data_IF_097615384755
#
_entry.id   IF_097615384755
#
_cell.length_a   1.000
_cell.length_b   1.000
_cell.length_c   1.000
_cell.angle_alpha   90.00
_cell.angle_beta   90.00
_cell.angle_gamma   90.00
#
_symmetry.space_group_name_H-M   'P 1'
#
loop_
_entity.id
_entity.type
_entity.pdbx_description
1 polymer ?
#
# COMPACT_ATOMS: atom_id res chain seq x y z
N UNK A 1 3.70 8.92 9.43
CA UNK A 1 3.28 8.77 7.56
C UNK A 1 2.69 9.87 7.01
N UNK A 2 1.66 10.08 7.23
CA UNK A 2 0.86 11.25 7.18
C UNK A 2 1.16 12.49 7.42
N UNK A 3 1.91 12.40 8.90
CA UNK A 3 2.22 14.45 9.50
C UNK A 3 3.36 14.39 8.63
N UNK A 4 3.86 13.46 7.84
CA UNK A 4 5.82 13.67 7.37
C UNK A 4 5.53 13.16 6.13
N UNK A 5 4.94 13.08 5.48
CA UNK A 5 4.66 12.99 3.84
C UNK A 5 4.31 13.94 3.25
N UNK A 6 4.65 14.70 2.16
CA UNK A 6 3.47 15.83 1.72
C UNK A 6 2.63 15.27 0.80
N UNK A 7 2.79 13.89 0.32
CA UNK A 7 1.63 12.98 -0.64
C UNK A 7 0.94 12.00 0.26
N UNK A 8 -0.20 11.58 -0.97
CA UNK A 8 -1.83 10.92 -0.13
C UNK A 8 -1.00 9.55 0.21
N UNK A 9 -1.36 9.28 1.09
CA UNK A 9 -1.15 7.85 1.73
C UNK A 9 -1.84 6.99 2.00
N UNK A 10 -2.06 6.53 0.96
CA UNK A 10 -3.17 5.09 0.67
C UNK A 10 -2.38 4.00 1.93
N UNK A 11 -3.37 3.11 2.14
CA UNK A 11 -3.17 1.64 3.36
C UNK A 11 -3.92 0.65 3.35
N UNK A 12 -2.71 -0.51 2.90
CA UNK A 12 -3.61 -1.96 3.09
C UNK A 12 -4.09 -1.79 4.55
N UNK A 13 -5.31 -2.33 4.41
CA UNK A 13 -6.23 -2.49 5.86
C UNK A 13 -6.75 -4.10 5.65
N UNK A 14 -6.16 -4.81 5.18
CA UNK A 14 -6.42 -6.40 4.99
C UNK A 14 -7.91 -6.56 4.51
N UNK A 15 -8.70 -7.38 5.31
CA UNK A 15 -10.17 -7.35 5.37
C UNK A 15 -10.92 -6.13 5.83
N UNK A 16 -10.33 -5.35 6.44
CA UNK A 16 -11.04 -4.36 6.90
C UNK A 16 -11.71 -4.48 8.73
N UNK A 17 -10.64 -5.43 9.26
CA UNK A 17 -10.32 -5.88 10.34
C UNK A 17 -11.72 -6.47 10.78
N UNK A 18 -12.31 -6.86 10.36
CA UNK A 18 -13.74 -7.65 10.59
C UNK A 18 -15.12 -7.46 9.46
N UNK A 19 -16.26 -6.81 10.41
CA UNK A 19 -17.40 -7.07 9.40
C UNK A 19 -17.72 -5.40 9.17
N UNK A 20 -18.28 -4.96 8.49
CA UNK A 20 -18.58 -3.97 7.78
C UNK A 20 -18.89 -2.87 9.14
N UNK A 21 -18.84 -2.94 10.15
CA UNK A 21 -19.21 -2.21 11.30
C UNK A 21 -17.59 -1.74 12.16
N UNK A 22 -16.60 -2.92 11.73
CA UNK A 22 -15.34 -2.57 12.04
C UNK A 22 -14.77 -1.28 10.91
N UNK A 23 -15.36 -1.67 9.46
CA UNK A 23 -14.97 -0.33 8.74
C UNK A 23 -15.14 0.64 8.71
N UNK A 24 -16.36 0.38 8.88
CA UNK A 24 -17.40 2.30 9.54
C UNK A 24 -16.26 2.76 10.50
N UNK A 25 -15.90 1.79 11.54
CA UNK A 25 -15.07 2.78 12.65
C UNK A 25 -13.50 2.94 12.05
N UNK A 26 -12.93 2.04 10.82
CA UNK A 26 -11.83 1.92 10.90
C UNK A 26 -11.62 3.67 9.77
N UNK A 27 -12.54 3.70 9.02
CA UNK A 27 -12.71 4.89 7.50
C UNK A 27 -12.60 6.26 8.36
N UNK A 28 -13.37 6.51 9.77
CA UNK A 28 -13.78 7.34 10.21
C UNK A 28 -12.21 8.05 10.87
N UNK A 29 -11.73 6.46 11.88
CA UNK A 29 -10.41 6.85 12.60
C UNK A 29 -8.91 6.98 11.43
N UNK A 30 -9.27 6.75 10.78
CA UNK A 30 -8.25 6.71 9.06
C UNK A 30 -7.84 8.00 8.41
N UNK A 31 -9.34 8.60 8.23
CA UNK A 31 -9.36 9.81 7.80
C UNK A 31 -8.72 11.05 8.72
N UNK A 32 -9.62 10.92 9.90
CA UNK A 32 -9.09 11.40 10.75
C UNK A 32 -7.42 11.91 11.09
N UNK A 33 -6.84 11.04 10.97
CA UNK A 33 -5.25 10.97 10.49
C UNK A 33 -4.77 11.02 9.73
N UNK A 34 -5.10 12.05 8.58
CA UNK A 34 -5.00 12.00 6.76
C UNK A 34 -4.26 11.33 6.45
N UNK A 35 -5.00 9.90 6.19
CA UNK A 35 -5.05 8.81 5.04
C UNK A 35 -6.17 9.24 4.23
N UNK A 36 -5.48 9.27 2.90
CA UNK A 36 -6.04 9.82 2.12
C UNK A 36 -7.01 8.83 1.33
N UNK A 37 -6.76 7.13 1.75
CA UNK A 37 -7.17 6.12 0.97
C UNK A 37 -7.16 5.15 1.78
N UNK A 38 -8.13 3.80 1.74
CA UNK A 38 -7.78 2.75 2.28
C UNK A 38 -7.80 1.34 1.28
N UNK A 39 -6.91 0.25 0.78
CA UNK A 39 -7.49 -1.07 -0.10
C UNK A 39 -7.81 -2.04 1.00
N UNK A 40 -9.01 -3.05 0.93
CA UNK A 40 -9.60 -3.71 1.22
C UNK A 40 -9.89 -5.01 0.29
N UNK A 41 -9.24 -6.17 1.16
CA UNK A 41 -9.73 -7.17 0.41
C UNK A 41 -10.70 -8.34 0.85
N UNK A 42 -11.03 -9.05 -0.20
CA UNK A 42 -12.31 -10.21 -0.03
C UNK A 42 -11.88 -11.27 0.34
N UNK A 43 -10.65 -11.54 1.21
CA UNK A 43 -10.19 -12.80 2.34
C UNK A 43 -11.26 -12.67 3.21
N UNK A 44 -11.80 -14.04 3.57
CA UNK A 44 -11.67 -14.16 4.76
C UNK A 44 -10.77 -13.28 5.81
N UNK A 45 -11.71 -12.93 7.38
CA UNK A 45 -11.08 -12.72 8.54
C UNK A 45 -10.62 -13.63 9.46
N UNK A 46 -9.44 -13.92 9.80
CA UNK A 46 -8.06 -13.22 9.65
C UNK A 46 -7.35 -13.02 8.47
N UNK A 47 -6.81 -12.44 7.70
CA UNK A 47 -6.17 -12.50 6.62
C UNK A 47 -5.01 -13.80 6.61
N UNK A 48 -5.66 -14.16 5.23
CA UNK A 48 -3.81 -14.71 4.78
C UNK A 48 -2.94 -14.34 3.54
N UNK A 49 -1.53 -14.27 3.63
CA UNK A 49 -1.01 -13.53 2.95
C UNK A 49 -0.92 -14.14 1.58
N UNK A 50 -1.34 -13.35 0.83
CA UNK A 50 -1.04 -13.68 -0.90
C UNK A 50 0.03 -14.20 -1.44
N UNK A 51 0.90 -13.99 -0.89
CA UNK A 51 2.40 -14.73 -1.26
C UNK A 51 2.58 -16.34 -0.73
N UNK A 52 1.97 -16.44 0.42
CA UNK A 52 2.14 -17.64 1.07
C UNK A 52 1.61 -18.87 -0.26
N UNK A 53 2.39 -20.07 -0.54
CA UNK A 53 2.01 -21.02 -1.19
C UNK A 53 1.66 -22.23 -0.38
N UNK A 54 0.98 -22.91 -1.16
CA UNK A 54 0.26 -23.93 -0.16
C UNK A 54 -0.90 -24.01 0.22
N UNK A 55 -1.41 -22.72 0.73
CA UNK A 55 -2.44 -22.56 1.16
C UNK A 55 -3.92 -22.10 0.39
N UNK A 56 -5.51 -23.07 0.94
CA UNK A 56 -6.37 -22.77 0.24
C UNK A 56 -7.05 -21.26 1.05
N UNK A 57 -7.27 -20.79 -0.15
CA UNK A 57 -8.40 -19.69 -0.17
C UNK A 57 -9.46 -19.45 0.14
N UNK A 58 -9.62 -18.76 1.53
CA UNK A 58 -11.90 -19.35 1.30
C UNK A 58 -11.87 -17.67 0.54
N UNK A 59 -12.51 -17.26 -0.12
CA UNK A 59 -12.99 -15.42 -0.27
C UNK A 59 -14.15 -15.63 0.66
N UNK A 60 -14.53 -14.13 1.09
CA UNK A 60 -15.77 -13.83 1.30
C UNK A 60 -16.82 -13.80 0.91
N UNK A 61 -18.48 -13.61 0.49
CA UNK A 61 -19.09 -13.67 -0.22
C UNK A 61 -18.97 -12.24 -0.88
N UNK A 62 -19.77 -12.25 -2.08
CA UNK A 62 -19.16 -10.94 -2.93
C UNK A 62 -20.31 -9.64 -2.34
N UNK A 63 -21.73 -10.69 -1.63
CA UNK A 63 -22.45 -9.35 -1.37
C UNK A 63 -22.01 -8.87 0.35
N UNK A 64 -21.14 -9.60 1.08
CA UNK A 64 -20.65 -9.16 2.14
C UNK A 64 -19.42 -8.25 2.27
N UNK A 65 -18.78 -8.18 1.03
CA UNK A 65 -17.64 -7.54 0.85
C UNK A 65 -18.24 -6.42 0.32
N UNK A 66 -18.86 -6.38 -0.71
CA UNK A 66 -20.08 -5.21 -1.24
C UNK A 66 -20.77 -4.43 -0.26
N UNK A 67 -20.85 -4.82 1.16
CA UNK A 67 -21.69 -4.43 2.08
C UNK A 67 -20.61 -3.85 2.51
N UNK A 68 -19.34 -3.99 3.05
CA UNK A 68 -18.52 -3.45 3.61
C UNK A 68 -17.83 -2.26 2.78
N UNK A 69 -17.99 -2.04 1.35
CA UNK A 69 -17.30 -1.08 0.58
C UNK A 69 -18.51 0.17 0.59
N UNK A 70 -19.75 -0.18 0.63
CA UNK A 70 -21.26 0.59 1.01
C UNK A 70 -20.84 1.44 1.87
N UNK A 71 -20.81 0.54 3.27
CA UNK A 71 -19.89 0.97 4.27
C UNK A 71 -18.78 1.66 4.41
N UNK A 72 -17.79 1.37 3.82
CA UNK A 72 -16.61 2.25 4.25
C UNK A 72 -16.70 3.44 2.95
N UNK A 73 -17.93 3.72 2.12
CA UNK A 73 -18.15 4.99 1.54
C UNK A 73 -19.63 5.97 2.35
N UNK A 74 -19.81 5.09 2.90
CA UNK A 74 -20.65 6.08 3.50
C UNK A 74 -20.65 6.30 4.92
N UNK A 75 -19.18 5.91 5.45
CA UNK A 75 -18.81 6.39 6.86
C UNK A 75 -17.46 7.38 6.78
N UNK A 76 -17.19 7.85 5.12
CA UNK A 76 -15.79 8.86 5.07
C UNK A 76 -16.48 9.99 5.49
N UNK A 77 -15.54 11.07 5.57
CA UNK A 77 -15.56 12.19 5.94
C UNK A 77 -15.48 13.37 4.89
N UNK A 78 -14.69 12.98 3.97
CA UNK A 78 -14.44 14.11 2.54
C UNK A 78 -15.10 12.74 1.50
N UNK A 79 -15.34 14.03 0.57
CA UNK A 79 -15.16 12.94 -0.55
C UNK A 79 -14.27 12.64 -1.78
N UNK A 80 -13.37 13.17 -1.13
CA UNK A 80 -11.53 12.85 -1.43
C UNK A 80 -11.33 11.52 -1.17
N UNK A 81 -11.93 10.70 0.08
CA UNK A 81 -11.23 9.70 0.37
C UNK A 81 -11.39 8.24 -0.41
N UNK A 82 -10.73 7.87 -0.55
CA UNK A 82 -10.68 6.85 -1.83
C UNK A 82 -10.42 4.98 -1.11
N UNK A 83 -11.45 4.58 -1.48
CA UNK A 83 -12.01 3.11 -1.16
C UNK A 83 -11.19 2.15 -2.22
N UNK A 84 -10.53 1.45 -1.98
CA UNK A 84 -10.10 0.75 -3.26
C UNK A 84 -10.56 -0.59 -2.82
N UNK A 85 -10.75 -1.44 -3.52
CA UNK A 85 -11.39 -2.88 -3.66
C UNK A 85 -10.09 -3.74 -4.18
N UNK A 86 -9.62 -4.59 -3.61
CA UNK A 86 -8.76 -5.34 -3.37
C UNK A 86 -9.34 -7.00 -3.92
N UNK A 87 -9.53 -7.55 -5.46
CA UNK A 87 -10.33 -8.85 -5.39
C UNK A 87 -8.39 -10.08 -5.51
N UNK A 88 -9.00 -10.93 -4.87
CA UNK A 88 -7.95 -12.20 -4.58
C UNK A 88 -8.35 -13.62 -5.41
N UNK A 89 -9.12 -13.00 -6.36
CA UNK A 89 -9.80 -14.48 -6.95
C UNK A 89 -8.82 -15.02 -8.02
N UNK A 90 -8.31 -14.35 -8.79
CA UNK A 90 -6.76 -15.39 -9.34
C UNK A 90 -5.85 -15.50 -8.26
N UNK A 91 -5.26 -14.99 -7.35
CA UNK A 91 -4.85 -15.59 -6.43
C UNK A 91 -5.29 -16.59 -5.38
N UNK A 92 -6.75 -16.91 -5.50
CA UNK A 92 -7.46 -17.69 -4.81
C UNK A 92 -7.74 -19.04 -5.72
N UNK A 93 -7.44 -18.87 -7.52
CA UNK A 93 -7.28 -19.99 -8.59
C UNK A 93 -8.84 -19.89 -8.89
N UNK A 94 -9.67 -19.28 -8.66
CA UNK A 94 -11.00 -19.05 -9.12
C UNK A 94 -11.05 -18.54 -10.50
N UNK A 95 -10.17 -18.09 -11.22
CA UNK A 95 -9.92 -17.46 -12.65
C UNK A 95 -10.90 -15.91 -12.92
N UNK A 96 -10.83 -15.76 -14.46
CA UNK A 96 -10.80 -14.16 -14.63
C UNK A 96 -12.29 -14.37 -14.42
N UNK A 97 -13.02 -15.69 -14.88
CA UNK A 97 -14.60 -15.20 -14.88
C UNK A 97 -15.05 -14.52 -13.56
N UNK A 98 -14.62 -15.15 -11.86
CA UNK A 98 -15.32 -15.28 -10.83
C UNK A 98 -14.42 -13.37 -10.97
N UNK A 99 -12.87 -13.23 -11.09
CA UNK A 99 -12.35 -11.67 -10.54
C UNK A 99 -13.13 -11.13 -11.43
N UNK A 100 -13.97 -10.88 -12.24
CA UNK A 100 -14.88 -9.94 -13.62
C UNK A 100 -15.98 -9.76 -12.45
N UNK A 101 -16.29 -10.67 -12.15
CA UNK A 101 -17.39 -10.61 -11.58
C UNK A 101 -17.80 -10.03 -10.30
N UNK A 102 -16.36 -10.52 -9.17
CA UNK A 102 -16.20 -9.62 -8.18
C UNK A 102 -16.44 -7.91 -8.41
N UNK A 103 -15.15 -7.89 -9.31
CA UNK A 103 -14.71 -6.32 -9.41
C UNK A 103 -16.17 -5.76 -9.89
N UNK A 104 -16.94 -6.00 -11.02
CA UNK A 104 -18.66 -5.38 -11.24
C UNK A 104 -19.20 -4.84 -10.06
N UNK A 105 -19.38 -6.23 -8.84
CA UNK A 105 -20.28 -5.96 -7.75
C UNK A 105 -19.33 -5.24 -6.91
N UNK A 106 -17.95 -5.14 -6.99
CA UNK A 106 -17.38 -3.72 -6.26
C UNK A 106 -17.00 -2.41 -6.40
N UNK A 107 -17.24 -2.48 -7.88
CA UNK A 107 -17.58 -1.32 -8.83
C UNK A 107 -19.07 -0.17 -8.26
N UNK A 108 -19.94 -1.50 -8.51
CA UNK A 108 -21.68 -0.96 -8.48
C UNK A 108 -21.14 -0.76 -6.67
N UNK A 109 -20.76 -1.23 -6.19
CA UNK A 109 -21.05 -1.11 -4.64
C UNK A 109 -20.03 0.51 -4.44
N UNK A 110 -19.71 1.23 -5.05
CA UNK A 110 -18.71 2.14 -5.38
C UNK A 110 -17.17 2.11 -4.56
N UNK A 111 -16.88 1.18 -4.90
CA UNK A 111 -15.43 1.28 -4.97
C UNK A 111 -14.86 2.29 -5.69
N UNK A 112 -14.03 3.09 -5.66
CA UNK A 112 -13.21 4.20 -6.27
C UNK A 112 -11.96 4.01 -7.15
N UNK A 113 -11.25 2.47 -7.09
CA UNK A 113 -10.37 2.03 -7.44
C UNK A 113 -10.97 0.34 -7.41
N UNK A 114 -10.34 -0.22 -8.53
CA UNK A 114 -10.54 -1.67 -8.34
C UNK A 114 -9.16 -2.32 -8.62
N UNK A 115 -8.25 -3.04 -7.48
CA UNK A 115 -7.20 -3.52 -7.07
C UNK A 115 -7.04 -4.97 -8.11
N UNK A 116 -6.92 -4.92 -8.48
CA UNK A 116 -6.19 -6.88 -9.23
C UNK A 116 -5.13 -7.29 -8.85
N UNK A 117 -5.17 -8.43 -8.34
CA UNK A 117 -3.61 -9.52 -7.95
C UNK A 117 -3.67 -10.21 -8.67
N UNK A 118 -2.26 -11.07 -8.68
CA UNK A 118 -2.17 -12.29 -8.88
C UNK A 118 -0.23 -12.28 -8.78
N UNK A 119 -0.41 -13.89 -8.72
CA UNK A 119 1.00 -14.44 -7.72
C UNK A 119 1.77 -14.84 -9.13
N UNK A 120 1.73 -14.57 -10.76
CA UNK A 120 2.31 -15.81 -11.71
C UNK A 120 3.15 -14.93 -11.58
N UNK A 121 4.45 -14.84 -12.28
CA UNK A 121 5.81 -14.61 -12.59
C UNK A 121 5.92 -13.60 -14.37
N UNK A 122 4.48 -14.11 -14.40
CA UNK A 122 4.05 -12.90 -15.52
C UNK A 122 2.89 -12.22 -15.85
N UNK A 123 3.02 -11.05 -16.48
CA UNK A 123 2.01 -10.04 -16.61
C UNK A 123 0.40 -10.66 -16.95
N UNK A 124 0.63 -11.62 -17.72
CA UNK A 124 -0.95 -12.32 -18.30
C UNK A 124 -1.96 -12.48 -17.87
N UNK A 125 -2.39 -12.13 -16.47
CA UNK A 125 -3.53 -12.63 -16.37
C UNK A 125 -4.06 -11.16 -15.54
N UNK A 126 -3.31 -10.27 -15.51
CA UNK A 126 -3.20 -8.76 -14.98
C UNK A 126 -3.71 -7.89 -16.30
N UNK A 127 -2.93 -8.47 -17.53
CA UNK A 127 -3.19 -7.60 -18.31
C UNK A 127 -4.61 -8.21 -19.18
N UNK A 128 -5.35 -9.76 -18.94
CA UNK A 128 -6.58 -10.16 -20.01
C UNK A 128 -7.70 -9.26 -18.99
N UNK A 129 -6.98 -9.34 -17.20
CA UNK A 129 -8.39 -8.45 -16.89
C UNK A 129 -8.57 -7.32 -16.94
N UNK A 130 -7.36 -6.33 -17.23
CA UNK A 130 -7.53 -5.33 -17.84
C UNK A 130 -8.38 -4.94 -19.16
N UNK A 131 -8.31 -5.91 -19.74
CA UNK A 131 -8.62 -5.65 -21.23
C UNK A 131 -9.69 -6.16 -21.21
N UNK A 132 -10.71 -7.07 -20.55
CA UNK A 132 -11.98 -7.97 -20.31
C UNK A 132 -12.34 -6.16 -18.97
N UNK A 133 -11.85 -5.78 -18.46
CA UNK A 133 -12.08 -4.49 -17.54
C UNK A 133 -12.67 -3.36 -18.27
N UNK A 134 -12.31 -3.03 -19.07
CA UNK A 134 -12.42 -2.03 -20.08
C UNK A 134 -12.51 -0.75 -19.21
N UNK A 135 -13.13 0.16 -19.70
CA UNK A 135 -13.54 1.68 -19.29
C UNK A 135 -14.08 2.05 -18.12
N UNK A 136 -14.37 0.92 -17.41
CA UNK A 136 -15.10 1.24 -15.55
C UNK A 136 -14.00 1.95 -15.02
N UNK A 137 -14.51 2.26 -13.90
CA UNK A 137 -13.42 3.17 -12.66
C UNK A 137 -11.93 2.25 -12.90
N UNK A 138 -11.21 3.30 -12.42
CA UNK A 138 -9.04 3.25 -12.38
C UNK A 138 -9.31 1.62 -11.96
N UNK A 139 -8.05 1.20 -12.55
CA UNK A 139 -7.62 0.24 -11.87
C UNK A 139 -6.45 0.27 -11.47
N UNK A 140 -5.84 -0.55 -10.27
CA UNK A 140 -4.52 -0.38 -9.25
C UNK A 140 -3.82 -2.21 -9.73
N UNK A 141 -2.91 -1.97 -9.74
CA UNK A 141 -1.83 -3.33 -9.52
C UNK A 141 -0.92 -3.27 -8.35
N UNK A 142 0.02 -4.10 -8.28
CA UNK A 142 1.39 -4.68 -7.34
C UNK A 142 2.03 -5.49 -8.13
N UNK A 143 3.18 -4.88 -9.16
CA UNK A 143 3.91 -6.49 -9.79
C UNK A 143 5.13 -6.39 -8.82
N UNK A 144 5.04 -7.64 -8.10
CA UNK A 144 5.99 -7.96 -6.79
C UNK A 144 6.67 -9.35 -7.71
N UNK A 145 5.77 -9.95 -8.05
CA UNK A 145 6.03 -11.43 -8.60
C UNK A 145 6.15 -11.19 -10.39
N UNK A 146 5.79 -10.80 -11.11
CA UNK A 146 5.54 -10.29 -12.52
C UNK A 146 6.43 -8.85 -12.87
N UNK A 147 8.07 -8.90 -11.95
CA UNK A 147 8.70 -7.76 -11.91
C UNK A 147 9.52 -7.31 -13.41
N UNK A 148 9.34 -8.03 -14.43
CA UNK A 148 9.78 -7.72 -15.54
C UNK A 148 9.18 -6.60 -16.52
N UNK A 149 8.05 -6.06 -15.88
CA UNK A 149 6.41 -5.48 -17.08
C UNK A 149 7.03 -4.25 -15.69
N UNK A 150 7.13 -3.03 -16.90
CA UNK A 150 6.99 -1.44 -16.45
C UNK A 150 5.93 -0.76 -16.17
N UNK A 151 5.76 0.02 -15.25
CA UNK A 151 5.19 0.64 -14.79
C UNK A 151 4.50 1.31 -16.17
N UNK A 152 5.12 1.28 -17.03
CA UNK A 152 4.87 2.34 -18.82
C UNK A 152 3.94 1.11 -19.86
N UNK A 153 4.36 0.21 -19.58
CA UNK A 153 3.99 -1.40 -20.08
C UNK A 153 2.37 -0.89 -19.29
N UNK A 154 2.35 -0.93 -17.93
CA UNK A 154 0.96 -1.31 -17.06
C UNK A 154 0.45 -0.50 -17.74
N UNK A 155 1.02 0.75 -17.54
CA UNK A 155 0.04 2.37 -17.79
C UNK A 155 -1.11 1.87 -19.23
N UNK A 156 -0.11 1.52 -20.46
CA UNK A 156 -0.32 1.75 -21.36
C UNK A 156 -1.97 0.43 -21.45
N UNK A 157 -1.73 -0.74 -20.63
CA UNK A 157 -2.85 -1.23 -20.33
C UNK A 157 -4.15 -1.15 -19.82
N UNK A 158 -3.97 0.33 -19.17
CA UNK A 158 -4.92 1.01 -18.54
C UNK A 158 -5.10 0.91 -16.91
N UNK A 159 -3.92 0.62 -16.58
CA UNK A 159 -3.73 0.64 -15.25
C UNK A 159 -3.34 2.05 -14.73
N UNK A 160 -4.29 2.85 -13.77
CA UNK A 160 -3.81 4.70 -13.18
C UNK A 160 -3.13 4.12 -11.92
N UNK A 161 -3.23 3.05 -11.51
CA UNK A 161 -2.02 3.48 -10.43
C UNK A 161 -1.31 1.96 -10.10
N UNK A 162 0.56 2.17 -10.20
CA UNK A 162 1.36 0.49 -9.96
C UNK A 162 1.56 0.88 -8.16
N UNK A 163 1.76 -0.17 -7.36
CA UNK A 163 2.70 -0.22 -6.37
C UNK A 163 3.31 -0.60 -6.09
N UNK A 164 4.85 -0.65 -5.68
CA UNK A 164 5.75 -1.18 -5.44
C UNK A 164 5.79 -1.26 -4.23
N UNK A 165 4.58 -2.58 -3.71
CA UNK A 165 4.57 -2.99 -2.17
C UNK A 165 5.64 -2.58 -0.99
N UNK A 166 6.59 -3.71 -1.20
CA UNK A 166 7.57 -3.80 -0.37
C UNK A 166 9.40 -4.27 -0.42
N UNK A 167 9.77 -3.10 -1.58
CA UNK A 167 10.54 -3.04 -2.57
C UNK A 167 11.90 -2.03 -1.37
N UNK A 168 11.03 -0.97 -0.52
CA UNK A 168 11.62 -0.28 0.44
C UNK A 168 12.35 -1.10 1.64
N UNK A 169 11.34 -2.04 1.87
CA UNK A 169 11.64 -3.00 3.44
C UNK A 169 13.01 -3.98 2.91
N UNK A 170 12.75 -4.09 1.62
CA UNK A 170 13.73 -5.54 1.16
C UNK A 170 15.11 -4.54 1.02
N UNK A 171 14.97 -3.48 0.52
CA UNK A 171 16.27 -2.71 0.61
C UNK A 171 16.65 -2.14 2.00
N UNK A 172 16.23 -2.05 2.95
CA UNK A 172 16.72 -1.16 3.80
C UNK A 172 17.59 -2.71 4.58
N UNK A 173 16.54 -4.36 4.09
CA UNK A 173 16.81 -5.24 5.09
C UNK A 173 18.32 -5.32 4.75
N UNK A 174 18.82 -5.41 2.89
CA UNK A 174 19.88 -5.55 2.69
C UNK A 174 21.27 -4.36 2.45
N UNK A 175 20.83 -3.01 3.30
CA UNK A 175 21.73 -2.16 3.40
C UNK A 175 21.98 -2.73 5.32
N UNK A 176 21.10 -3.16 5.75
CA UNK A 176 21.90 -3.23 7.04
C UNK A 176 22.39 -4.22 7.43
N UNK A 177 22.47 -5.35 6.50
CA UNK A 177 23.09 -6.78 6.55
C UNK A 177 24.46 -6.37 6.36
N UNK A 178 24.68 -5.50 4.84
CA UNK A 178 26.24 -5.20 4.56
C UNK A 178 27.14 -4.30 5.63
N UNK A 179 26.24 -3.25 6.01
CA UNK A 179 26.55 -2.94 7.15
C UNK A 179 27.03 -3.50 8.04
N UNK A 180 26.31 -3.98 8.73
CA UNK A 180 26.80 -4.72 9.91
C UNK A 180 27.53 -6.03 9.64
N UNK A 181 28.01 -6.93 8.52
CA UNK A 181 28.84 -7.43 7.84
C UNK A 181 29.96 -6.97 8.20
N UNK A 182 30.48 -5.86 7.31
CA UNK A 182 31.58 -5.09 7.08
C UNK A 182 31.83 -4.69 8.32
N UNK A 183 31.43 -4.34 9.49
CA UNK A 183 31.73 -3.86 10.82
C UNK A 183 32.19 -5.35 11.62
N UNK A 184 31.53 -6.21 11.43
CA UNK A 184 31.81 -7.51 12.64
C UNK A 184 33.41 -7.92 11.72
N UNK A 185 33.27 -7.98 10.18
CA UNK A 185 34.36 -8.55 9.76
C UNK A 185 35.80 -7.63 10.27
N UNK A 186 35.71 -6.60 10.20
CA UNK A 186 36.55 -5.59 10.03
C UNK A 186 36.90 -4.21 11.24
N UNK A 187 36.07 -4.79 12.38
CA UNK A 187 35.89 -4.41 13.81
C UNK A 187 36.27 -2.60 13.53
N UNK A 188 35.87 -1.94 12.31
CA UNK A 188 35.73 -0.06 12.11
C UNK A 188 35.33 0.16 11.83
N UNK A 189 33.96 1.24 12.56
CA UNK A 189 32.91 2.19 11.73
C UNK A 189 33.25 2.73 10.70
N UNK A 190 34.29 2.87 9.97
CA UNK A 190 34.17 3.53 8.76
C UNK A 190 34.41 2.10 7.18
N UNK A 191 34.72 0.67 8.14
CA UNK A 191 33.78 -0.10 7.07
C UNK A 191 32.27 -0.23 6.17
N UNK A 192 31.37 0.89 7.62
CA UNK A 192 29.93 0.66 7.24
C UNK A 192 29.80 1.72 6.12
N UNK A 193 30.66 3.18 5.77
CA UNK A 193 30.24 3.52 5.24
C UNK A 193 29.73 3.78 3.76
N UNK A 194 30.30 2.46 3.01
CA UNK A 194 29.72 2.25 1.63
C UNK A 194 28.20 1.91 1.45
N UNK A 195 27.74 1.71 2.67
CA UNK A 195 26.57 1.15 2.79
C UNK A 195 25.96 2.03 4.00
N UNK A 196 26.14 3.03 4.16
CA UNK A 196 24.85 4.20 5.15
C UNK A 196 25.31 5.19 4.45
N UNK A 197 24.06 6.40 4.78
CA UNK A 197 24.21 7.54 4.58
C UNK A 197 25.04 8.32 5.53
N UNK A 198 25.41 9.45 4.61
CA UNK A 198 26.10 10.21 5.65
C UNK A 198 24.92 11.04 6.59
N UNK A 199 26.13 11.59 8.12
CA UNK A 199 25.00 12.43 9.67
C UNK A 199 24.25 12.86 8.80
N UNK A 200 25.07 13.93 7.50
CA UNK A 200 23.97 14.76 7.42
C UNK A 200 22.72 14.72 6.67
N UNK A 201 23.06 13.30 6.24
CA UNK A 201 21.72 13.24 5.71
C UNK A 201 20.58 12.85 6.28
N UNK A 202 21.12 12.16 7.61
CA UNK A 202 20.32 11.68 9.06
C UNK A 202 19.56 13.06 9.56
N UNK A 203 20.23 14.30 9.64
CA UNK A 203 20.22 15.49 9.79
C UNK A 203 18.80 16.27 9.05
N UNK A 204 19.46 16.20 7.75
CA UNK A 204 18.08 17.02 7.07
C UNK A 204 17.04 15.96 7.09
N UNK A 205 16.98 14.82 6.87
CA UNK A 205 15.50 13.94 7.36
C UNK A 205 15.20 14.21 8.47
N UNK A 206 15.50 14.38 9.48
CA UNK A 206 14.85 14.37 11.18
C UNK A 206 14.57 16.17 11.07
N UNK A 207 14.91 17.11 10.17
CA UNK A 207 14.73 18.49 10.11
C UNK A 207 15.08 18.92 11.02
N UNK A 208 16.61 18.89 11.29
CA UNK A 208 17.43 19.42 12.21
C UNK A 208 17.77 20.87 11.92
N UNK A 209 17.67 21.26 11.07
CA UNK A 209 18.14 22.64 10.46
C UNK A 209 16.69 23.63 10.44
N UNK A 210 15.54 22.92 10.60
CA UNK A 210 14.23 23.68 10.58
C UNK A 210 14.05 23.23 12.16
N UNK A 211 14.45 22.79 13.49
CA UNK A 211 14.23 23.16 14.68
C UNK A 211 15.03 24.19 14.75
N UNK A 212 16.20 23.89 14.20
CA UNK A 212 17.66 25.44 15.16
C UNK A 212 16.92 26.91 14.77
N UNK A 213 16.36 26.78 13.66
CA UNK A 213 15.80 27.96 12.82
C UNK A 213 14.37 28.67 14.26
N UNK A 214 13.85 27.71 14.15
CA UNK A 214 12.21 27.47 15.22
C UNK A 214 13.40 27.87 16.74
N UNK A 215 14.30 27.27 17.17
CA UNK A 215 15.34 27.78 18.37
C UNK A 215 15.57 28.76 18.66
N UNK A 216 16.24 29.20 17.24
CA UNK A 216 16.63 30.94 17.58
C UNK A 216 15.81 32.00 17.57
N UNK A 217 14.22 31.51 16.75
CA UNK A 217 13.24 32.65 16.49
C UNK A 217 12.48 32.60 18.10
N UNK A 218 12.67 31.55 18.91
CA UNK A 218 12.13 31.21 20.26
C UNK A 218 12.60 31.58 21.83
N UNK A 219 13.73 31.63 21.10
CA UNK A 219 14.93 31.30 22.53
C UNK A 219 14.65 32.91 22.97
N UNK A 220 14.21 32.68 24.14
CA UNK A 220 14.08 34.28 25.06
C UNK A 220 15.63 34.76 25.16
N UNK A 221 15.13 36.09 25.73
CA UNK A 221 16.76 37.05 25.52
C UNK A 221 17.63 37.04 27.08
N UNK A 222 17.48 35.68 27.68
CA UNK A 222 18.04 35.37 28.81
C UNK A 222 19.55 34.36 28.54
N UNK A 223 19.47 33.40 27.28
CA UNK A 223 20.45 32.34 27.73
C UNK A 223 21.38 32.98 26.39
N UNK A 224 22.46 34.33 26.98
CA UNK A 224 23.61 34.71 26.52
C UNK A 224 24.03 35.24 27.95
N UNK A 225 24.77 34.53 28.79
CA UNK A 225 25.85 35.20 29.36
C UNK A 225 26.64 33.96 29.72
#
# INVERSE_FOLDING_TARGET
ICDSAAIPTLVDVDTGYGNAMNVVRLVKAYERVGVGGICIEDNLYPKRCSLWEGMERTLETTEEMAAKLRAAKDAQLSPDFIVVARIEALIAGLGQDEAIRRAVAYDDAGADVIMIHSTQSTPDEVFEFARRWGTRSPMLVVPTKFKEVTAEELHGAGFKFVVFANHGLRGAIKGMKDAFEALVRERKTAAADPHIVSLDEVYRLEGVDAFQAEEKKYAGEGEED
#
